data_IF_878958130595
#
_entry.id   IF_878958130595
#
_cell.length_a   1.000
_cell.length_b   1.000
_cell.length_c   1.000
_cell.angle_alpha   90.00
_cell.angle_beta   90.00
_cell.angle_gamma   90.00
#
_symmetry.space_group_name_H-M   'P 1'
#
loop_
_entity.id
_entity.type
_entity.pdbx_description
1 polymer ?
#
# COMPACT_ATOMS: atom_id res chain seq x y z
N UNK A 1 -6.16 0.37 11.87
CA UNK A 1 -4.68 -0.39 11.41
C UNK A 1 -3.87 1.24 11.11
N UNK A 2 -2.38 1.05 12.03
CA UNK A 2 -1.65 2.49 11.97
C UNK A 2 -0.84 2.25 10.55
N UNK A 3 -0.30 3.09 9.79
CA UNK A 3 0.41 2.54 8.64
C UNK A 3 1.86 3.61 9.19
N UNK A 4 3.34 3.15 9.15
CA UNK A 4 4.31 4.46 9.80
C UNK A 4 4.73 5.12 8.80
N UNK A 5 4.56 6.46 9.10
CA UNK A 5 4.35 7.80 8.09
C UNK A 5 6.14 7.61 7.70
N UNK A 6 7.43 6.85 7.99
CA UNK A 6 8.16 6.96 7.29
C UNK A 6 8.07 6.06 6.35
N UNK A 7 7.45 4.75 6.16
CA UNK A 7 7.26 3.75 5.58
C UNK A 7 6.27 4.35 4.40
N UNK A 8 4.98 4.57 4.69
CA UNK A 8 4.29 5.10 3.79
C UNK A 8 4.95 6.19 2.84
N UNK A 9 5.65 7.41 3.47
CA UNK A 9 6.68 8.05 2.50
C UNK A 9 7.80 6.88 1.34
N UNK A 10 8.37 6.14 2.07
CA UNK A 10 8.89 5.62 1.18
C UNK A 10 8.83 4.72 0.22
N UNK A 11 7.37 4.32 0.63
CA UNK A 11 6.21 3.31 -0.80
C UNK A 11 5.37 4.50 -1.49
N UNK A 12 5.37 5.47 -1.61
CA UNK A 12 4.86 7.17 -2.10
C UNK A 12 6.14 7.52 -2.88
N UNK A 13 7.12 7.52 -2.48
CA UNK A 13 8.52 7.68 -3.08
C UNK A 13 8.96 6.72 -4.27
N UNK A 14 8.03 5.73 -4.21
CA UNK A 14 8.39 4.06 -4.62
C UNK A 14 7.23 3.88 -6.51
N UNK A 15 7.80 3.28 -7.09
CA UNK A 15 7.66 2.85 -7.96
C UNK A 15 6.04 1.93 -8.02
N UNK A 16 5.23 1.66 -6.99
CA UNK A 16 4.21 1.03 -6.69
C UNK A 16 3.32 2.06 -6.25
N UNK A 17 2.13 1.57 -6.76
CA UNK A 17 0.50 1.98 -5.78
C UNK A 17 -0.49 1.52 -6.19
N UNK A 18 -1.39 1.54 -4.61
CA UNK A 18 -2.17 0.75 -4.40
C UNK A 18 -3.32 1.47 -5.09
N UNK A 19 -4.15 0.62 -5.85
CA UNK A 19 -5.81 1.00 -5.76
C UNK A 19 -6.65 0.28 -5.39
N UNK A 20 -8.04 0.76 -5.14
CA UNK A 20 -9.10 -0.08 -4.57
C UNK A 20 -9.85 -1.00 -5.84
N UNK A 21 -10.78 -1.18 -5.49
CA UNK A 21 -11.79 -2.49 -6.57
C UNK A 21 -12.19 -1.66 -7.90
N UNK A 22 -12.41 -0.20 -7.23
CA UNK A 22 -13.03 0.61 -8.12
C UNK A 22 -11.47 1.00 -9.60
N UNK A 23 -9.98 0.64 -9.41
CA UNK A 23 -8.95 1.26 -9.84
C UNK A 23 -8.70 2.59 -9.27
N UNK A 24 -9.20 3.29 -8.42
CA UNK A 24 -9.31 4.36 -7.59
C UNK A 24 -7.67 4.63 -6.96
N UNK A 25 -6.99 5.42 -6.54
CA UNK A 25 -6.33 6.03 -5.68
C UNK A 25 -6.55 5.77 -4.32
N UNK A 26 -5.67 4.91 -3.52
CA UNK A 26 -6.03 4.39 -2.27
C UNK A 26 -5.68 5.66 -1.03
N UNK A 27 -6.97 6.22 -0.57
CA UNK A 27 -6.38 6.94 0.46
C UNK A 27 -6.35 5.89 1.97
N UNK A 28 -4.68 6.18 1.92
CA UNK A 28 -4.43 5.46 3.12
C UNK A 28 -4.30 5.59 4.74
N UNK A 29 -5.56 7.17 5.20
CA UNK A 29 -5.66 7.32 6.23
C UNK A 29 -7.26 6.82 6.96
N UNK A 30 -7.86 6.73 5.31
CA UNK A 30 -9.11 5.94 5.85
C UNK A 30 -9.65 4.56 4.52
N UNK A 31 -8.66 3.63 4.82
CA UNK A 31 -8.59 1.99 4.59
C UNK A 31 -9.90 1.61 4.93
N UNK A 32 -10.76 1.15 3.84
CA UNK A 32 -12.10 0.17 4.67
C UNK A 32 -11.71 -1.27 3.92
N UNK A 33 -12.27 -1.91 5.50
CA UNK A 33 -11.91 -3.50 5.73
C UNK A 33 -13.03 -4.40 4.29
N UNK A 34 -13.95 -3.59 3.85
CA UNK A 34 -14.68 -4.21 3.24
C UNK A 34 -14.18 -4.01 1.85
N UNK A 35 -13.07 -3.44 1.76
CA UNK A 35 -12.94 -3.02 0.17
C UNK A 35 -11.46 -4.16 0.25
N UNK A 36 -11.26 -4.47 -1.58
CA UNK A 36 -10.32 -5.01 -1.83
C UNK A 36 -9.46 -3.99 -2.71
N UNK A 37 -8.29 -4.27 -2.40
CA UNK A 37 -7.37 -3.73 -3.06
C UNK A 37 -6.15 -4.17 -4.05
N UNK A 38 -5.48 -3.65 -5.18
CA UNK A 38 -4.54 -4.04 -5.95
C UNK A 38 -3.48 -3.47 -5.62
N UNK A 39 -1.83 -4.14 -5.60
CA UNK A 39 -0.82 -3.44 -5.47
C UNK A 39 -0.23 -3.64 -7.30
N UNK A 40 -0.05 -2.58 -7.70
CA UNK A 40 0.37 -2.47 -9.46
C UNK A 40 1.71 -1.85 -9.01
N UNK A 41 2.68 -2.23 -10.44
CA UNK A 41 3.80 -1.67 -10.92
C UNK A 41 2.97 -0.93 -11.92
N UNK A 42 2.71 0.64 -12.36
CA UNK A 42 1.80 0.96 -13.39
C UNK A 42 0.61 -0.02 -13.62
N UNK A 43 0.96 -0.37 -15.34
CA UNK A 43 -0.30 -0.96 -15.81
C UNK A 43 -0.01 -2.74 -15.27
N UNK A 44 1.12 -3.30 -14.68
CA UNK A 44 0.85 -4.82 -14.12
C UNK A 44 0.44 -4.45 -12.90
N UNK A 45 -0.70 -5.27 -12.55
CA UNK A 45 -0.59 -6.45 -11.09
C UNK A 45 -0.04 -6.96 -10.72
N UNK A 46 0.84 -6.27 -9.46
CA UNK A 46 2.02 -7.49 -8.70
C UNK A 46 1.00 -8.16 -7.68
N UNK A 47 -0.17 -7.87 -7.15
CA UNK A 47 -0.44 -8.93 -5.85
C UNK A 47 -2.37 -8.06 -6.13
N UNK A 48 -3.06 -8.95 -5.83
CA UNK A 48 -4.70 -8.37 -6.05
C UNK A 48 -5.31 -9.26 -4.85
N UNK A 49 -6.48 -8.68 -4.89
CA UNK A 49 -7.60 -9.32 -3.68
C UNK A 49 -7.03 -9.11 -2.02
N UNK A 50 -6.41 -7.37 -2.04
CA UNK A 50 -5.64 -7.10 -0.57
C UNK A 50 -6.48 -7.18 0.10
N UNK A 51 -6.36 -7.08 1.76
CA UNK A 51 -7.20 -7.06 2.15
C UNK A 51 -6.50 -5.49 3.03
N UNK A 52 -7.27 -4.41 3.55
CA UNK A 52 -6.66 -3.17 4.07
C UNK A 52 -5.45 -3.86 5.18
N UNK A 53 -5.51 -4.57 6.10
CA UNK A 53 -4.25 -4.79 6.73
C UNK A 53 -3.36 -5.70 5.63
N UNK A 54 -3.53 -6.18 4.70
CA UNK A 54 -2.55 -6.60 3.90
C UNK A 54 -1.55 -5.48 3.04
N UNK A 55 -2.66 -4.45 2.77
CA UNK A 55 -1.97 -3.15 2.45
C UNK A 55 -1.02 -2.34 3.41
N UNK A 56 -1.41 -2.47 5.02
CA UNK A 56 -1.09 -1.92 5.60
C UNK A 56 0.47 -2.40 6.45
N UNK A 57 0.16 -3.70 6.10
CA UNK A 57 1.41 -4.93 6.69
C UNK A 57 2.32 -4.81 5.47
N UNK A 58 2.55 -4.67 4.23
CA UNK A 58 3.38 -4.53 2.80
C UNK A 58 3.48 -3.78 3.26
N UNK A 59 3.34 -2.03 3.48
CA UNK A 59 3.89 -0.88 3.59
C UNK A 59 4.80 -0.93 4.85
N UNK A 60 4.37 -1.33 5.59
CA UNK A 60 5.10 -1.11 7.16
C UNK A 60 6.00 -2.34 7.13
N UNK A 61 6.24 -3.49 6.09
CA UNK A 61 7.16 -4.69 6.67
C UNK A 61 8.42 -4.27 5.21
N UNK A 62 8.05 -3.99 4.39
CA UNK A 62 9.14 -3.89 2.82
C UNK A 62 9.26 -2.04 3.04
N UNK A 63 8.64 -1.06 3.34
CA UNK A 63 9.33 0.39 3.25
C UNK A 63 9.23 1.08 4.44
N UNK A 64 8.86 0.31 5.60
CA UNK A 64 8.96 1.13 7.29
C UNK A 64 10.66 -0.07 7.43
N UNK A 65 11.01 -0.58 7.03
CA UNK A 65 12.65 -0.91 7.50
C UNK A 65 13.88 0.14 6.51
N UNK A 66 13.68 0.88 7.80
CA UNK A 66 14.99 2.01 7.84
C UNK A 66 16.07 1.40 7.04
N UNK A 67 16.28 1.77 5.99
CA UNK A 67 18.03 1.91 5.45
C UNK A 67 18.70 2.06 6.33
N UNK A 68 19.35 1.78 7.16
CA UNK A 68 20.41 1.80 7.75
C UNK A 68 21.51 2.29 6.97
N UNK A 69 21.57 3.31 6.65
CA UNK A 69 22.86 3.86 5.77
C UNK A 69 23.87 4.36 6.42
#
# INVERSE_FOLDING_TARGET
MEINADALKNFQDSKFNFVDADGNDVDFDNLDESVKYTLRDGETVVEDDMHAKDVVDTINNEYGKTMNV
#
